data_IF_071088522093
#
_entry.id   IF_071088522093
#
_cell.length_a   1.000
_cell.length_b   1.000
_cell.length_c   1.000
_cell.angle_alpha   90.00
_cell.angle_beta   90.00
_cell.angle_gamma   90.00
#
_symmetry.space_group_name_H-M   'P 1'
#
loop_
_entity.id
_entity.type
_entity.pdbx_description
1 polymer ?
#
# COMPACT_ATOMS: atom_id res chain seq x y z
N UNK A 1 -25.69 -16.66 21.87
CA UNK A 1 -24.52 -16.65 22.06
C UNK A 1 -23.32 -17.48 21.76
N UNK A 2 -23.82 -18.65 21.56
CA UNK A 2 -22.81 -20.23 21.79
C UNK A 2 -22.33 -19.70 20.27
N UNK A 3 -22.78 -19.42 18.68
CA UNK A 3 -22.20 -19.53 17.84
C UNK A 3 -21.18 -18.12 16.87
N UNK A 4 -20.88 -17.17 17.71
CA UNK A 4 -20.60 -15.80 17.22
C UNK A 4 -19.32 -16.44 17.29
N UNK A 5 -18.39 -15.96 16.57
CA UNK A 5 -16.75 -16.15 16.69
C UNK A 5 -16.30 -15.16 17.08
N UNK A 6 -14.90 -15.12 17.87
CA UNK A 6 -14.20 -14.53 18.74
C UNK A 6 -12.93 -14.63 18.11
N UNK A 7 -11.98 -13.89 18.61
CA UNK A 7 -10.60 -13.47 18.65
C UNK A 7 -9.95 -13.91 20.10
N UNK A 8 -8.78 -14.58 19.88
CA UNK A 8 -7.75 -14.36 21.12
C UNK A 8 -6.77 -14.35 20.98
N UNK A 9 -6.02 -13.45 21.31
CA UNK A 9 -4.41 -13.70 21.42
C UNK A 9 -3.24 -14.56 22.11
N UNK A 10 -2.82 -15.27 21.27
CA UNK A 10 -1.65 -16.39 21.66
C UNK A 10 -0.84 -15.63 22.35
N UNK A 11 -0.51 -15.26 23.74
CA UNK A 11 0.59 -14.78 24.38
C UNK A 11 1.10 -15.47 25.48
N UNK A 12 0.80 -16.84 25.79
CA UNK A 12 1.94 -17.51 26.53
C UNK A 12 2.84 -18.47 25.69
N UNK A 13 3.63 -18.78 25.74
CA UNK A 13 4.73 -19.71 25.44
C UNK A 13 4.35 -20.55 24.78
N UNK A 14 2.94 -21.27 25.67
CA UNK A 14 2.63 -22.83 24.97
C UNK A 14 1.08 -22.53 23.85
N UNK A 15 0.69 -20.74 24.16
CA UNK A 15 0.12 -20.24 23.00
C UNK A 15 0.53 -20.18 21.68
N UNK A 16 1.63 -20.02 21.94
CA UNK A 16 2.39 -19.46 20.50
C UNK A 16 3.60 -20.32 19.98
N UNK A 17 3.62 -21.46 21.08
CA UNK A 17 4.06 -22.88 20.44
C UNK A 17 3.13 -23.65 19.38
N UNK A 18 1.68 -23.84 20.00
CA UNK A 18 0.40 -23.90 19.19
C UNK A 18 0.21 -23.72 18.03
N UNK A 19 0.18 -22.32 18.56
CA UNK A 19 0.18 -21.17 16.83
C UNK A 19 1.00 -21.56 15.70
N UNK A 20 2.48 -21.71 16.06
CA UNK A 20 3.25 -22.25 15.34
C UNK A 20 3.29 -23.39 14.73
N UNK A 21 2.81 -24.25 14.86
CA UNK A 21 2.60 -25.76 14.74
C UNK A 21 1.47 -26.00 13.82
N UNK A 22 0.28 -24.60 14.19
CA UNK A 22 -0.99 -24.49 13.39
C UNK A 22 -0.24 -24.32 12.22
N UNK A 23 0.66 -22.94 12.10
CA UNK A 23 1.11 -21.83 10.84
C UNK A 23 1.54 -23.16 10.12
N UNK A 24 2.75 -23.83 10.58
CA UNK A 24 3.70 -24.78 9.90
C UNK A 24 2.60 -25.67 9.26
N UNK A 25 2.14 -26.21 9.53
CA UNK A 25 0.23 -27.48 9.03
C UNK A 25 -0.17 -26.72 8.00
N UNK A 26 -0.32 -25.51 8.26
CA UNK A 26 -1.45 -24.56 7.08
C UNK A 26 -0.38 -24.11 6.01
N UNK A 27 1.09 -23.76 5.94
CA UNK A 27 2.38 -23.72 4.98
C UNK A 27 2.43 -24.90 4.11
N UNK A 28 2.64 -26.04 4.72
CA UNK A 28 2.80 -27.13 4.40
C UNK A 28 1.67 -27.72 3.12
N UNK A 29 0.39 -27.43 4.15
CA UNK A 29 -1.22 -27.56 3.23
C UNK A 29 -1.20 -27.07 2.22
N UNK A 30 -1.79 -25.55 2.57
CA UNK A 30 -2.12 -24.41 1.57
C UNK A 30 -1.44 -24.00 1.22
N UNK A 31 0.02 -23.34 1.59
CA UNK A 31 0.78 -22.16 0.91
C UNK A 31 1.83 -23.12 0.19
N UNK A 32 2.54 -23.95 0.33
CA UNK A 32 3.62 -24.59 -0.33
C UNK A 32 3.19 -26.47 -0.06
N UNK A 33 2.09 -26.59 -0.95
CA UNK A 33 1.62 -28.26 -1.15
C UNK A 33 2.72 -29.18 -1.66
N UNK A 34 3.65 -28.76 -2.30
CA UNK A 34 4.44 -29.28 -3.34
C UNK A 34 6.29 -28.66 -2.85
N UNK A 35 6.56 -28.51 -1.83
CA UNK A 35 7.78 -28.26 -1.28
C UNK A 35 8.31 -29.54 -0.38
N UNK A 36 9.26 -29.76 -0.68
CA UNK A 36 10.29 -30.74 -0.22
C UNK A 36 10.27 -30.06 1.57
N UNK A 37 9.64 -31.18 2.40
CA UNK A 37 9.53 -30.95 3.84
C UNK A 37 10.86 -30.61 4.48
N UNK A 38 12.23 -30.74 4.04
CA UNK A 38 13.24 -29.70 4.39
C UNK A 38 13.41 -28.64 4.35
N UNK A 39 13.04 -28.11 3.32
CA UNK A 39 13.15 -26.48 2.77
C UNK A 39 11.98 -25.76 3.39
N UNK A 40 10.79 -26.09 3.34
CA UNK A 40 10.22 -25.23 4.53
C UNK A 40 10.10 -25.31 5.85
N UNK A 41 10.79 -26.49 6.13
CA UNK A 41 10.90 -27.08 7.51
C UNK A 41 12.73 -25.87 8.60
N UNK A 42 13.52 -26.15 7.28
CA UNK A 42 14.27 -24.68 7.36
C UNK A 42 13.98 -23.47 7.13
N UNK A 43 13.39 -23.33 6.64
CA UNK A 43 12.98 -21.82 6.31
C UNK A 43 12.29 -21.68 7.55
N UNK A 44 11.40 -21.69 7.96
CA UNK A 44 10.04 -22.16 9.22
C UNK A 44 11.11 -21.70 10.37
N UNK A 45 11.88 -22.54 10.32
CA UNK A 45 12.89 -22.44 11.74
C UNK A 45 14.12 -21.44 11.64
N UNK A 46 14.09 -20.64 10.69
CA UNK A 46 15.34 -19.73 10.14
C UNK A 46 15.00 -18.35 11.51
N UNK A 47 16.40 -17.72 11.80
CA UNK A 47 16.21 -16.64 12.02
C UNK A 47 15.40 -15.51 11.80
N UNK A 48 15.61 -15.47 10.35
CA UNK A 48 14.73 -14.25 9.54
C UNK A 48 13.29 -14.72 9.97
N UNK A 49 12.32 -15.59 9.68
CA UNK A 49 11.00 -16.49 9.93
C UNK A 49 10.73 -15.62 11.48
N UNK A 50 11.80 -16.59 12.45
CA UNK A 50 11.73 -15.93 13.85
C UNK A 50 11.29 -14.31 14.16
N UNK A 51 12.90 -13.28 13.28
CA UNK A 51 12.44 -12.12 13.63
C UNK A 51 11.17 -12.03 12.87
N UNK A 52 10.97 -12.00 11.77
CA UNK A 52 9.68 -11.56 11.47
C UNK A 52 8.25 -11.84 12.20
N UNK A 53 8.44 -13.13 13.21
CA UNK A 53 7.09 -13.29 13.81
C UNK A 53 7.18 -12.32 14.92
N UNK A 54 8.42 -12.00 15.61
CA UNK A 54 8.22 -11.58 16.78
C UNK A 54 8.27 -10.10 16.21
N UNK A 55 8.30 -9.29 15.32
CA UNK A 55 8.55 -7.90 15.30
C UNK A 55 9.12 -7.57 13.80
N UNK A 56 8.45 -6.90 13.13
CA UNK A 56 8.64 -6.16 11.47
C UNK A 56 9.67 -5.13 12.00
N UNK A 57 10.21 -5.57 12.47
CA UNK A 57 12.03 -4.46 13.30
C UNK A 57 11.78 -3.14 13.43
N UNK A 58 10.58 -3.26 13.81
CA UNK A 58 9.45 -1.86 14.96
C UNK A 58 8.93 -2.41 16.38
N UNK A 59 9.65 -2.07 17.19
CA UNK A 59 8.76 -2.53 18.37
C UNK A 59 7.26 -1.83 18.49
N UNK A 60 7.12 -1.04 17.86
CA UNK A 60 5.49 -0.44 17.45
C UNK A 60 4.55 -1.14 16.72
N UNK A 61 5.00 -1.81 15.64
CA UNK A 61 4.51 -2.59 14.75
C UNK A 61 4.91 -4.07 14.80
N UNK A 62 4.28 -4.69 15.86
CA UNK A 62 4.27 -6.09 16.35
C UNK A 62 3.47 -6.75 15.32
N UNK A 63 3.67 -7.89 15.30
CA UNK A 63 2.84 -9.04 14.47
C UNK A 63 1.99 -9.69 15.84
N UNK A 64 0.80 -9.87 15.64
CA UNK A 64 -0.24 -10.18 16.69
C UNK A 64 -0.30 -11.66 15.91
N UNK A 65 -0.57 -12.63 16.74
CA UNK A 65 -1.02 -14.08 16.48
C UNK A 65 -2.59 -14.56 17.45
N UNK A 66 -3.30 -14.14 16.62
CA UNK A 66 -4.58 -14.13 16.58
C UNK A 66 -5.37 -15.47 16.37
N UNK A 67 -5.92 -16.06 17.37
CA UNK A 67 -6.65 -17.64 16.95
C UNK A 67 -8.31 -17.41 17.34
N UNK A 68 -8.89 -17.40 15.93
CA UNK A 68 -10.53 -17.63 16.15
C UNK A 68 -10.96 -18.58 16.91
N UNK A 69 -12.05 -18.46 17.64
CA UNK A 69 -12.37 -19.54 18.82
C UNK A 69 -14.33 -19.16 18.07
N UNK A 70 -14.98 -20.25 18.50
CA UNK A 70 -15.99 -20.62 17.91
C UNK A 70 -16.93 -21.97 19.04
N UNK A 71 -18.17 -21.60 20.05
CA UNK A 71 -18.37 -22.71 20.16
C UNK A 71 -17.34 -23.33 21.46
N UNK A 72 -17.09 -23.05 21.90
CA UNK A 72 -15.43 -24.01 22.93
C UNK A 72 -14.17 -24.29 21.46
N UNK A 73 -14.25 -24.06 20.68
CA UNK A 73 -13.25 -24.75 19.49
C UNK A 73 -12.83 -23.66 18.86
N UNK A 74 -11.34 -23.85 19.00
CA UNK A 74 -10.44 -23.04 18.07
C UNK A 74 -10.67 -23.41 16.33
N UNK A 75 -11.33 -22.82 15.61
CA UNK A 75 -11.48 -22.88 13.94
C UNK A 75 -10.68 -22.05 13.04
N UNK A 76 -9.70 -21.79 13.53
CA UNK A 76 -8.75 -21.11 12.14
C UNK A 76 -7.74 -19.94 13.27
N UNK A 77 -7.06 -19.48 12.39
CA UNK A 77 -6.14 -18.46 12.88
C UNK A 77 -5.53 -16.78 11.89
N UNK A 78 -5.54 -16.06 12.70
CA UNK A 78 -4.64 -14.71 11.69
C UNK A 78 -3.42 -14.31 12.44
N UNK A 79 -2.82 -13.67 11.21
CA UNK A 79 -1.60 -12.79 11.61
C UNK A 79 -1.19 -11.66 10.89
N UNK A 80 -2.14 -10.52 11.59
CA UNK A 80 -2.24 -9.23 11.75
C UNK A 80 -0.74 -8.67 11.75
N UNK A 81 -0.58 -7.41 11.11
CA UNK A 81 0.71 -6.67 11.43
C UNK A 81 0.30 -5.33 11.18
N UNK A 82 -0.39 -4.28 12.84
CA UNK A 82 -1.26 -3.15 12.51
C UNK A 82 -0.47 -2.30 12.53
N UNK A 83 0.95 -1.25 11.57
CA UNK A 83 1.83 -0.20 11.72
C UNK A 83 1.17 1.31 11.88
N UNK A 84 1.14 1.60 13.51
CA UNK A 84 0.50 2.63 14.18
C UNK A 84 1.53 3.87 13.95
N UNK A 85 2.80 3.47 13.40
CA UNK A 85 3.54 4.58 13.44
C UNK A 85 3.53 4.87 11.80
N UNK A 86 2.78 4.71 11.23
CA UNK A 86 2.48 5.24 9.59
C UNK A 86 1.32 5.63 9.54
N UNK A 87 0.38 4.91 9.08
CA UNK A 87 -1.06 5.46 8.42
C UNK A 87 -1.52 4.67 8.75
N UNK A 88 -1.67 3.47 10.15
CA UNK A 88 -2.75 2.71 10.64
C UNK A 88 -2.87 1.89 9.85
N UNK A 89 -2.21 1.67 8.79
CA UNK A 89 -2.55 -0.11 8.01
C UNK A 89 -2.13 -1.30 9.22
N UNK A 90 -3.92 -2.38 9.01
CA UNK A 90 -3.45 -3.64 9.09
C UNK A 90 -3.34 -4.63 7.80
N UNK A 91 -1.31 -5.00 7.62
CA UNK A 91 -1.29 -6.03 6.89
C UNK A 91 -1.47 -7.45 7.44
N UNK A 92 -2.54 -8.23 6.73
CA UNK A 92 -2.74 -9.38 6.69
C UNK A 92 -1.81 -10.51 6.10
N UNK A 93 -0.83 -10.87 7.09
CA UNK A 93 0.18 -11.68 6.81
C UNK A 93 -0.16 -13.50 6.51
N UNK A 94 -0.68 -13.80 7.08
CA UNK A 94 -1.85 -14.77 7.35
C UNK A 94 -2.87 -14.98 7.56
N UNK A 95 -4.08 -15.41 7.28
CA UNK A 95 -5.40 -16.37 6.92
C UNK A 95 -5.58 -17.12 6.98
N UNK A 96 -6.27 -17.93 8.26
CA UNK A 96 -6.58 -19.52 7.91
C UNK A 96 -7.68 -19.73 8.45
N UNK A 97 -8.81 -20.58 7.71
CA UNK A 97 -10.02 -21.45 8.85
C UNK A 97 -9.58 -22.80 8.24
N UNK A 98 -9.60 -23.82 9.25
CA UNK A 98 -9.30 -25.01 9.35
C UNK A 98 -9.74 -25.74 8.80
N UNK A 99 -9.84 -26.58 8.26
CA UNK A 99 -10.10 -27.73 6.53
C UNK A 99 -11.59 -27.75 7.34
N UNK A 100 -11.77 -28.24 8.07
CA UNK A 100 -13.27 -29.39 8.77
C UNK A 100 -14.01 -27.54 9.12
N UNK A 101 -14.03 -26.77 9.45
CA UNK A 101 -14.41 -25.78 9.51
C UNK A 101 -14.96 -24.69 8.04
N UNK A 102 -14.38 -25.00 7.38
CA UNK A 102 -14.48 -24.73 6.03
C UNK A 102 -15.96 -24.46 5.68
N UNK A 103 -16.52 -23.49 4.70
CA UNK A 103 -17.85 -23.61 4.07
C UNK A 103 -18.44 -23.04 5.06
N UNK A 104 -19.47 -22.84 4.50
CA UNK A 104 -20.85 -21.76 5.31
C UNK A 104 -20.99 -20.55 5.69
N UNK A 105 -19.84 -19.84 5.53
CA UNK A 105 -19.44 -18.46 5.23
C UNK A 105 -18.49 -18.16 6.66
N UNK A 106 -17.80 -19.56 7.20
CA UNK A 106 -17.01 -19.11 8.18
C UNK A 106 -15.60 -18.94 8.35
N UNK A 107 -15.28 -18.63 6.67
CA UNK A 107 -13.95 -18.38 6.62
C UNK A 107 -14.50 -16.60 6.80
N UNK A 108 -15.51 -15.79 5.66
CA UNK A 108 -16.22 -14.75 6.13
C UNK A 108 -16.47 -13.84 6.66
N UNK A 109 -16.94 -14.98 8.24
CA UNK A 109 -17.22 -14.00 9.28
C UNK A 109 -15.78 -14.26 9.96
N UNK A 110 -15.02 -15.06 10.18
CA UNK A 110 -13.91 -14.93 10.83
C UNK A 110 -13.21 -13.53 10.27
N UNK A 111 -13.10 -13.11 8.88
CA UNK A 111 -12.74 -12.21 7.94
C UNK A 111 -12.94 -10.93 9.06
N UNK A 112 -14.69 -10.84 9.27
CA UNK A 112 -15.27 -9.63 9.66
C UNK A 112 -14.57 -9.36 10.72
N UNK A 113 -14.59 -10.38 11.69
CA UNK A 113 -13.81 -10.37 13.02
C UNK A 113 -12.95 -9.96 13.32
N UNK A 114 -11.54 -10.48 12.31
CA UNK A 114 -10.47 -10.03 12.49
C UNK A 114 -10.31 -8.28 11.52
N UNK A 115 -10.93 -8.28 10.73
CA UNK A 115 -11.82 -6.35 10.83
C UNK A 115 -11.82 -5.77 11.86
N UNK A 116 -12.99 -6.35 12.88
CA UNK A 116 -13.00 -5.40 13.80
C UNK A 116 -12.21 -5.55 14.57
N UNK A 117 -11.39 -6.64 14.77
CA UNK A 117 -10.46 -6.06 15.92
C UNK A 117 -9.38 -5.67 15.76
N UNK A 118 -9.05 -5.48 14.35
CA UNK A 118 -7.59 -4.50 13.77
C UNK A 118 -8.34 -3.31 13.84
N UNK A 119 -9.78 -3.06 13.81
CA UNK A 119 -10.17 -1.53 13.88
C UNK A 119 -9.98 -1.13 15.02
N UNK A 120 -10.28 -1.72 16.21
CA UNK A 120 -10.33 -1.73 17.75
C UNK A 120 -9.06 -1.35 17.94
N UNK A 121 -8.00 -1.56 17.21
CA UNK A 121 -6.61 -2.08 17.77
C UNK A 121 -5.42 -0.73 16.68
N UNK A 122 -6.60 0.25 16.57
CA UNK A 122 -5.92 1.43 15.65
C UNK A 122 -5.70 0.98 13.75
N UNK A 123 -6.26 0.40 13.53
CA UNK A 123 -6.00 -0.39 12.12
C UNK A 123 -7.30 1.07 11.49
N UNK A 124 -6.86 1.59 10.60
CA UNK A 124 -7.89 2.59 9.62
C UNK A 124 -8.09 1.83 7.92
N UNK A 125 -7.25 0.76 7.58
CA UNK A 125 -7.84 -0.01 6.27
C UNK A 125 -6.98 -1.42 6.50
N UNK A 126 -7.23 -2.39 5.91
CA UNK A 126 -6.38 -3.35 5.70
C UNK A 126 -6.02 -3.81 4.37
N UNK A 127 -4.64 -4.50 4.06
CA UNK A 127 -3.81 -4.64 3.01
C UNK A 127 -3.66 -5.93 2.82
N UNK A 128 -3.44 -7.02 2.13
CA UNK A 128 -2.73 -8.14 2.27
C UNK A 128 -2.06 -8.38 0.48
N UNK A 129 -1.27 -9.44 1.09
CA UNK A 129 -1.12 -10.40 -0.54
C UNK A 129 -1.71 -11.50 -0.52
N UNK A 130 -2.44 -11.81 -2.07
CA UNK A 130 -3.23 -13.15 -2.18
C UNK A 130 -1.79 -13.92 -2.95
N UNK A 131 -1.06 -14.24 -3.08
CA UNK A 131 0.01 -14.92 -3.91
C UNK A 131 -0.63 -15.09 -5.28
N UNK A 132 -1.52 -15.05 -6.11
CA UNK A 132 -1.59 -14.62 -7.49
C UNK A 132 -2.62 -15.89 -7.26
N UNK A 133 -3.50 -16.38 -6.31
CA UNK A 133 -4.53 -17.75 -6.74
C UNK A 133 -5.81 -17.06 -6.56
N UNK A 134 -6.70 -17.16 -7.80
CA UNK A 134 -7.87 -16.94 -8.00
C UNK A 134 -8.86 -16.82 -6.82
N UNK A 135 -8.70 -18.19 -6.59
CA UNK A 135 -9.76 -18.49 -5.27
C UNK A 135 -9.25 -17.87 -3.84
N UNK A 136 -8.19 -17.39 -3.70
CA UNK A 136 -7.71 -16.27 -2.91
C UNK A 136 -8.48 -14.71 -3.26
N UNK A 137 -7.91 -14.45 -4.63
CA UNK A 137 -8.69 -12.98 -4.77
C UNK A 137 -10.22 -13.34 -4.66
N UNK A 138 -11.21 -14.15 -5.14
CA UNK A 138 -12.25 -14.18 -4.86
C UNK A 138 -12.87 -14.02 -3.76
N UNK A 139 -12.31 -14.62 -2.93
CA UNK A 139 -12.65 -14.81 -1.51
C UNK A 139 -12.08 -13.13 -0.69
N UNK A 140 -11.44 -12.57 -1.06
CA UNK A 140 -11.14 -11.21 -0.50
C UNK A 140 -12.29 -10.49 -1.02
N UNK A 141 -12.63 -10.64 -2.00
CA UNK A 141 -13.05 -9.70 -3.18
C UNK A 141 -14.67 -9.82 -2.47
N UNK A 142 -14.88 -10.80 -1.80
CA UNK A 142 -16.46 -11.13 -1.40
C UNK A 142 -16.29 -10.74 0.15
N UNK A 143 -15.15 -10.75 0.78
CA UNK A 143 -15.46 -9.87 1.89
C UNK A 143 -15.13 -8.16 2.13
N UNK A 144 -15.02 -7.43 0.61
CA UNK A 144 -14.91 -6.09 0.48
C UNK A 144 -13.92 -5.20 -0.23
N UNK A 145 -12.15 -6.58 -0.45
CA UNK A 145 -11.13 -5.91 -0.91
C UNK A 145 -11.14 -6.06 -2.21
N UNK A 146 -10.37 -4.70 -2.47
CA UNK A 146 -9.86 -4.74 -4.35
C UNK A 146 -8.80 -4.85 -4.17
N UNK A 147 -8.32 -5.15 -5.75
CA UNK A 147 -7.04 -5.34 -6.56
C UNK A 147 -6.50 -3.84 -6.35
N UNK A 148 -5.08 -3.46 -6.26
CA UNK A 148 -4.35 -2.00 -5.60
C UNK A 148 -2.84 -2.52 -5.97
N UNK A 149 -2.58 -3.08 -7.22
CA UNK A 149 -1.15 -3.27 -7.54
C UNK A 149 -0.36 -4.54 -7.05
N UNK A 150 0.78 -4.25 -6.83
CA UNK A 150 1.54 -5.26 -6.68
C UNK A 150 2.77 -4.89 -5.03
N UNK A 151 3.11 -5.23 -4.64
CA UNK A 151 4.26 -5.04 -3.38
C UNK A 151 5.92 -4.85 -4.01
N UNK A 152 6.86 -4.28 -3.68
CA UNK A 152 7.87 -4.42 -4.04
C UNK A 152 8.60 -5.85 -4.19
N UNK A 153 8.14 -6.62 -4.00
CA UNK A 153 8.62 -8.27 -4.69
C UNK A 153 7.91 -8.40 -6.28
N UNK A 154 6.34 -7.46 -6.74
CA UNK A 154 6.14 -8.05 -7.49
C UNK A 154 4.95 -8.88 -7.42
N UNK A 155 4.71 -9.13 -6.17
CA UNK A 155 3.64 -9.54 -5.85
C UNK A 155 2.08 -9.07 -5.30
N UNK A 156 1.07 -9.52 -5.79
CA UNK A 156 -0.29 -8.81 -5.77
C UNK A 156 -1.00 -8.18 -4.81
N UNK A 157 -1.24 -7.51 -4.67
CA UNK A 157 -1.93 -6.98 -3.28
C UNK A 157 -3.48 -6.60 -3.05
N UNK A 158 -3.91 -6.98 -2.51
CA UNK A 158 -5.81 -6.36 -2.12
C UNK A 158 -5.84 -5.64 -1.18
N UNK A 159 -6.15 -4.55 -1.48
CA UNK A 159 -6.86 -3.38 -0.36
C UNK A 159 -8.41 -3.31 -0.18
N UNK A 160 -8.41 -3.61 1.54
CA UNK A 160 -9.41 -2.49 2.24
C UNK A 160 -9.05 -1.54 2.19
N UNK A 161 -10.43 -0.57 1.40
CA UNK A 161 -10.05 0.25 1.41
C UNK A 161 -10.26 1.20 2.38
N UNK A 162 -9.86 2.79 3.17
CA UNK A 162 -10.38 3.40 4.04
C UNK A 162 -12.42 3.87 3.64
N UNK A 163 -12.81 3.86 4.89
CA UNK A 163 -14.27 4.45 4.34
C UNK A 163 -14.38 5.49 3.39
N UNK A 164 -15.53 5.21 2.70
CA UNK A 164 -15.65 5.55 1.01
C UNK A 164 -16.02 7.15 1.10
N UNK A 165 -16.01 7.77 2.09
CA UNK A 165 -16.94 8.94 2.83
C UNK A 165 -15.59 9.69 2.97
N UNK A 166 -14.55 9.13 2.92
CA UNK A 166 -13.38 10.06 3.69
C UNK A 166 -13.03 10.98 2.72
N UNK A 167 -13.25 12.41 3.05
CA UNK A 167 -13.03 13.22 1.55
C UNK A 167 -11.14 13.41 1.24
N UNK A 168 -11.05 13.25 -0.19
CA UNK A 168 -9.90 13.37 -0.66
C UNK A 168 -8.94 14.77 -0.67
N UNK A 169 -8.33 14.75 0.08
CA UNK A 169 -7.09 16.19 0.38
C UNK A 169 -5.77 15.73 0.09
N UNK A 170 -5.55 17.43 -0.89
CA UNK A 170 -4.09 17.15 -1.25
C UNK A 170 -3.44 18.42 -0.06
N UNK A 171 -2.16 18.01 -0.14
CA UNK A 171 -1.22 18.34 1.07
C UNK A 171 -0.03 18.45 0.28
N UNK A 172 0.93 19.40 0.49
CA UNK A 172 2.31 19.42 0.29
C UNK A 172 3.13 18.65 1.43
N UNK A 173 4.31 18.02 0.74
CA UNK A 173 4.82 17.04 1.45
C UNK A 173 5.25 17.73 2.55
N UNK A 174 5.10 17.55 3.59
CA UNK A 174 5.84 18.46 4.97
C UNK A 174 7.18 17.92 4.82
N UNK A 175 7.34 16.34 4.77
CA UNK A 175 8.88 16.13 5.42
C UNK A 175 9.84 15.01 4.15
N UNK A 176 10.24 15.56 3.31
CA UNK A 176 11.60 14.41 3.04
C UNK A 176 11.64 13.28 2.67
N UNK A 177 11.49 12.69 3.80
CA UNK A 177 11.62 11.26 3.70
C UNK A 177 10.61 10.58 4.31
N UNK A 178 9.00 10.85 4.06
CA UNK A 178 7.88 10.36 4.39
C UNK A 178 7.41 9.07 3.34
N UNK A 179 7.12 8.28 4.34
CA UNK A 179 7.51 6.82 4.17
C UNK A 179 6.01 6.10 3.02
N UNK A 180 5.12 7.33 2.56
CA UNK A 180 3.98 7.34 2.46
C UNK A 180 4.40 7.84 0.50
N UNK A 181 5.26 8.60 0.38
CA UNK A 181 5.65 9.08 -0.45
C UNK A 181 6.63 8.15 -1.30
N UNK A 182 7.10 7.92 -0.33
CA UNK A 182 7.96 6.18 -1.07
C UNK A 182 7.24 5.37 -1.76
N UNK A 183 6.68 4.99 -0.62
CA UNK A 183 5.39 4.20 -1.60
C UNK A 183 5.00 4.10 -2.67
N UNK A 184 4.50 5.46 -2.82
CA UNK A 184 3.91 5.84 -4.64
C UNK A 184 4.83 6.09 -5.57
N UNK A 185 6.26 6.85 -4.77
CA UNK A 185 7.45 6.71 -6.32
C UNK A 185 7.58 5.46 -6.42
N UNK A 186 7.68 3.78 -5.77
CA UNK A 186 8.10 3.20 -5.95
C UNK A 186 6.46 2.01 -6.83
N UNK A 187 5.34 2.64 -6.67
CA UNK A 187 4.31 2.48 -7.58
C UNK A 187 4.28 2.91 -8.80
N UNK A 188 4.83 4.56 -9.04
CA UNK A 188 5.20 4.91 -10.05
C UNK A 188 6.51 4.26 -10.84
N UNK A 189 7.71 3.77 -10.23
CA UNK A 189 8.44 3.67 -11.11
C UNK A 189 8.28 2.27 -11.35
N UNK A 190 7.27 1.10 -10.74
CA UNK A 190 7.02 -0.17 -11.14
C UNK A 190 5.93 -0.30 -12.49
N UNK A 191 5.21 1.30 -12.58
CA UNK A 191 3.64 1.10 -13.66
C UNK A 191 4.74 1.44 -14.92
N UNK A 192 6.39 2.18 -14.60
CA UNK A 192 6.87 2.55 -15.80
C UNK A 192 8.11 1.69 -16.26
N UNK A 193 7.96 0.63 -15.48
CA UNK A 193 8.69 -0.61 -15.83
C UNK A 193 10.20 -0.16 -14.98
N UNK A 194 10.68 0.36 -14.41
CA UNK A 194 11.63 1.46 -13.54
C UNK A 194 12.07 0.23 -12.14
N UNK A 195 12.88 0.11 -11.52
CA UNK A 195 13.42 -0.63 -10.62
C UNK A 195 13.02 -0.04 -9.40
N UNK A 196 12.45 -0.29 -8.15
CA UNK A 196 12.52 0.80 -7.45
C UNK A 196 13.45 1.51 -6.65
N UNK A 197 13.20 2.90 -6.32
CA UNK A 197 13.95 3.98 -5.86
C UNK A 197 15.34 3.33 -4.27
N UNK A 198 16.17 3.21 -4.81
CA UNK A 198 17.68 3.02 -4.14
C UNK A 198 17.60 4.25 -2.72
N UNK A 199 18.33 3.42 -1.82
CA UNK A 199 18.72 4.45 -0.54
C UNK A 199 19.30 5.90 -1.22
N UNK A 200 20.30 5.46 -2.05
CA UNK A 200 20.90 7.37 -2.58
C UNK A 200 20.06 8.35 -3.39
N UNK A 201 18.99 7.66 -4.27
CA UNK A 201 18.39 7.96 -5.20
C UNK A 201 17.71 8.81 -4.41
N UNK A 202 16.93 7.92 -2.63
CA UNK A 202 15.93 8.80 -1.78
C UNK A 202 16.76 10.20 -1.11
N UNK A 203 17.85 10.10 -0.68
CA UNK A 203 18.58 10.97 -0.26
C UNK A 203 18.43 12.19 -1.64
N UNK A 204 18.84 11.68 -2.22
CA UNK A 204 19.22 13.01 -3.41
C UNK A 204 17.91 13.52 -3.74
N UNK A 205 16.32 12.94 -3.71
CA UNK A 205 15.22 13.43 -3.56
C UNK A 205 15.15 14.49 -2.54
N UNK A 206 15.05 13.86 -1.60
CA UNK A 206 15.15 14.45 -0.30
C UNK A 206 16.55 15.87 -0.08
N UNK A 207 17.16 15.83 -0.83
CA UNK A 207 17.89 16.86 -0.80
C UNK A 207 17.31 18.01 -1.72
N UNK A 208 16.84 17.21 -2.65
CA UNK A 208 16.05 18.72 -3.76
C UNK A 208 14.69 18.81 -3.49
N UNK A 209 13.90 18.10 -2.64
CA UNK A 209 12.51 18.41 -1.79
C UNK A 209 13.08 19.98 -0.69
N UNK A 210 14.39 19.80 -0.43
CA UNK A 210 14.42 20.49 1.18
C UNK A 210 15.54 22.37 0.29
N UNK A 211 15.98 21.77 -0.69
CA UNK A 211 16.35 22.43 -1.99
C UNK A 211 15.59 23.71 -2.59
N UNK A 212 14.23 23.00 -2.12
CA UNK A 212 12.89 24.11 -2.95
C UNK A 212 13.15 23.42 -4.29
N UNK A 213 14.01 22.31 -4.90
CA UNK A 213 13.70 22.34 -6.80
C UNK A 213 13.02 21.40 -7.14
N UNK A 214 12.47 21.13 -6.35
CA UNK A 214 10.93 20.11 -6.72
C UNK A 214 9.98 19.99 -5.71
N UNK A 215 8.81 20.10 -5.60
CA UNK A 215 7.57 20.30 -4.99
C UNK A 215 6.64 19.01 -4.95
N UNK A 216 6.41 17.96 -3.76
CA UNK A 216 5.01 17.09 -4.18
C UNK A 216 3.89 17.43 -3.51
N UNK A 217 2.88 17.15 -4.11
CA UNK A 217 1.82 17.07 -3.81
C UNK A 217 1.31 16.03 -3.35
N UNK A 218 0.82 15.38 -2.23
CA UNK A 218 0.39 14.23 -1.79
C UNK A 218 -1.09 14.14 -1.68
N UNK A 219 -1.82 13.09 -2.33
CA UNK A 219 -3.27 13.16 -2.04
C UNK A 219 -3.49 11.73 -0.79
N UNK A 220 -4.53 12.32 -0.37
CA UNK A 220 -5.09 11.67 1.09
C UNK A 220 -6.27 11.25 1.11
N UNK A 221 -6.65 9.64 0.94
CA UNK A 221 -7.82 9.75 1.88
C UNK A 221 -8.09 8.84 3.15
N UNK A 222 -8.79 9.72 3.78
CA UNK A 222 -8.14 9.82 5.45
C UNK A 222 -6.92 9.43 5.80
N UNK A 223 -6.24 8.54 6.45
CA UNK A 223 -4.98 8.46 6.74
C UNK A 223 -3.41 8.11 5.50
N UNK A 224 -4.50 7.22 4.48
CA UNK A 224 -3.78 6.34 3.52
C UNK A 224 -3.48 7.68 2.17
N UNK A 225 -2.07 7.98 1.97
CA UNK A 225 -1.44 8.29 1.15
C UNK A 225 -2.11 7.78 -0.46
N UNK A 226 -2.91 8.10 -1.38
CA UNK A 226 -3.32 7.27 -2.70
C UNK A 226 -3.61 7.77 -3.72
N UNK A 227 -2.13 8.97 -4.10
CA UNK A 227 -1.51 9.53 -5.38
C UNK A 227 -0.57 10.62 -4.98
N UNK A 228 0.27 11.13 -6.00
CA UNK A 228 1.20 12.12 -5.86
C UNK A 228 1.20 12.78 -6.95
N UNK A 229 1.56 13.87 -7.07
CA UNK A 229 2.36 14.44 -8.52
C UNK A 229 3.47 15.51 -7.99
N UNK A 230 4.56 16.07 -8.70
CA UNK A 230 5.46 16.58 -8.27
C UNK A 230 5.66 18.18 -9.43
N UNK A 231 6.22 19.20 -8.89
CA UNK A 231 6.85 20.38 -9.64
C UNK A 231 7.92 20.61 -9.74
N UNK A 232 8.78 20.44 -10.54
CA UNK A 232 9.80 21.05 -10.49
C UNK A 232 9.98 22.46 -11.33
N UNK A 233 10.87 23.26 -10.52
CA UNK A 233 11.22 24.72 -11.00
C UNK A 233 12.19 24.64 -11.91
N UNK A 234 12.04 25.78 -13.17
CA UNK A 234 13.34 25.95 -14.15
C UNK A 234 13.17 27.59 -14.31
N UNK A 235 14.10 28.07 -14.83
CA UNK A 235 14.65 29.18 -15.15
C UNK A 235 14.24 29.48 -16.92
N UNK A 236 13.42 30.01 -17.03
CA UNK A 236 12.84 30.57 -18.73
C UNK A 236 13.46 32.05 -19.31
N UNK A 237 14.34 31.42 -19.99
CA UNK A 237 14.95 32.86 -20.60
C UNK A 237 13.76 33.70 -21.88
N UNK A 238 13.06 32.96 -22.03
CA UNK A 238 11.97 33.30 -23.02
C UNK A 238 10.84 33.88 -22.23
N UNK A 239 10.49 33.88 -20.93
CA UNK A 239 10.09 34.42 -19.83
C UNK A 239 10.88 35.70 -18.86
N UNK A 240 12.18 35.28 -18.81
CA UNK A 240 12.94 35.82 -17.49
C UNK A 240 12.30 35.42 -16.23
N UNK A 241 11.60 34.38 -16.05
CA UNK A 241 11.11 34.15 -15.08
C UNK A 241 11.26 32.45 -14.53
N UNK A 242 10.72 32.36 -13.75
CA UNK A 242 10.11 30.31 -13.37
C UNK A 242 9.45 30.02 -13.99
N UNK A 243 9.49 28.61 -14.56
CA UNK A 243 8.72 27.92 -14.87
C UNK A 243 8.59 26.89 -14.21
N UNK A 244 7.61 25.62 -14.41
CA UNK A 244 7.33 24.85 -13.76
C UNK A 244 6.98 23.32 -14.56
N UNK A 245 7.41 22.08 -14.32
CA UNK A 245 7.28 21.13 -14.64
C UNK A 245 6.66 19.91 -14.45
N UNK A 246 5.45 19.35 -14.61
CA UNK A 246 4.46 18.74 -13.68
C UNK A 246 5.02 17.30 -14.00
N UNK A 247 5.31 16.51 -13.38
CA UNK A 247 5.86 15.16 -13.69
C UNK A 247 5.49 14.08 -12.38
N UNK A 248 5.81 12.89 -12.12
CA UNK A 248 5.76 12.07 -10.80
C UNK A 248 4.25 11.88 -10.85
N UNK A 249 2.94 11.54 -11.79
CA UNK A 249 2.11 12.16 -11.77
C UNK A 249 1.55 10.02 -11.34
N UNK A 250 1.18 9.74 -10.23
CA UNK A 250 0.94 8.35 -10.03
C UNK A 250 -0.39 8.63 -8.88
N UNK A 251 -1.30 7.73 -9.33
CA UNK A 251 -2.58 7.08 -8.36
C UNK A 251 -2.22 5.39 -8.45
N UNK A 252 -3.01 5.46 -6.68
CA UNK A 252 -2.70 3.67 -6.53
C UNK A 252 -4.13 3.29 -7.57
N UNK A 253 -3.91 2.27 -8.03
CA UNK A 253 -4.92 1.45 -9.05
C UNK A 253 -6.56 1.33 -8.42
N UNK A 254 -6.86 1.40 -7.27
CA UNK A 254 -7.91 1.23 -6.43
C UNK A 254 -8.67 2.90 -5.86
N UNK A 255 -7.97 3.72 -6.60
CA UNK A 255 -8.60 4.95 -6.18
C UNK A 255 -8.18 5.64 -7.37
N UNK A 256 -8.20 5.27 -8.63
CA UNK A 256 -8.15 5.62 -10.10
C UNK A 256 -9.49 5.92 -10.48
N UNK A 257 -9.88 6.75 -11.41
CA UNK A 257 -11.31 7.34 -11.67
C UNK A 257 -12.21 8.09 -10.71
N UNK A 258 -11.77 8.12 -9.43
CA UNK A 258 -12.64 8.60 -8.49
C UNK A 258 -11.96 9.97 -7.96
N UNK A 259 -11.50 11.00 -9.00
CA UNK A 259 -11.61 12.15 -8.67
C UNK A 259 -10.25 12.65 -8.39
N UNK A 260 -8.90 11.55 -7.87
CA UNK A 260 -7.71 12.07 -7.25
C UNK A 260 -7.24 12.83 -8.34
N UNK A 261 -6.95 12.44 -9.74
CA UNK A 261 -6.07 12.86 -10.60
C UNK A 261 -6.11 14.90 -10.71
N UNK A 262 -7.86 15.08 -10.77
CA UNK A 262 -8.44 16.17 -10.69
C UNK A 262 -7.63 17.33 -9.45
N UNK A 263 -8.09 16.36 -8.22
CA UNK A 263 -7.17 17.16 -6.99
C UNK A 263 -6.00 17.57 -7.35
N UNK A 264 -5.06 16.53 -7.60
CA UNK A 264 -3.56 16.84 -7.57
C UNK A 264 -3.42 17.88 -8.62
N UNK A 265 -4.27 17.88 -10.20
CA UNK A 265 -3.48 18.56 -11.21
C UNK A 265 -3.89 19.88 -10.51
N UNK A 266 -5.04 20.24 -10.09
CA UNK A 266 -4.99 21.67 -9.60
C UNK A 266 -4.77 22.22 -8.18
N UNK A 267 -3.85 20.81 -7.35
CA UNK A 267 -3.65 21.46 -6.30
C UNK A 267 -2.38 22.60 -7.19
N UNK A 268 -1.70 21.68 -8.06
CA UNK A 268 -0.25 21.94 -8.23
C UNK A 268 -0.37 23.21 -9.33
N UNK A 269 -1.41 23.19 -10.21
CA UNK A 269 -2.14 24.58 -10.73
C UNK A 269 -1.77 25.88 -9.89
N UNK A 270 -2.61 25.96 -8.94
CA UNK A 270 -3.11 26.71 -7.78
C UNK A 270 -1.67 27.01 -7.42
N UNK A 271 -0.99 26.07 -6.72
CA UNK A 271 0.64 26.61 -5.71
C UNK A 271 1.55 27.03 -7.16
N UNK A 272 1.00 26.77 -8.13
CA UNK A 272 2.50 27.50 -9.32
C UNK A 272 1.79 29.00 -9.79
N UNK A 273 0.27 29.01 -9.68
CA UNK A 273 -0.05 30.56 -9.53
C UNK A 273 0.74 31.15 -8.61
N UNK A 274 0.41 30.76 -7.47
CA UNK A 274 0.85 31.26 -6.01
C UNK A 274 2.32 31.69 -5.84
N UNK A 275 2.83 30.60 -6.47
CA UNK A 275 4.75 31.34 -6.96
C UNK A 275 5.37 31.71 -8.09
N UNK A 276 4.15 32.53 -8.56
CA UNK A 276 4.16 33.24 -9.58
C UNK A 276 5.14 32.77 -10.64
N UNK A 277 4.62 31.25 -11.27
CA UNK A 277 5.39 30.49 -12.01
C UNK A 277 4.71 30.90 -13.59
N UNK A 278 5.26 31.33 -14.54
CA UNK A 278 4.87 31.59 -16.09
C UNK A 278 4.13 30.85 -16.53
N UNK A 279 4.32 29.84 -16.30
CA UNK A 279 3.72 28.11 -17.33
C UNK A 279 3.89 26.51 -15.64
N UNK A 280 3.10 26.08 -16.13
CA UNK A 280 3.39 24.91 -16.08
C UNK A 280 3.28 23.86 -17.11
N UNK A 281 4.35 22.69 -17.11
CA UNK A 281 3.86 22.25 -18.55
C UNK A 281 4.34 20.56 -18.17
N UNK A 282 3.55 19.51 -19.16
CA UNK A 282 3.87 18.24 -18.90
C UNK A 282 4.38 17.86 -20.10
N UNK A 283 5.03 16.82 -20.23
CA UNK A 283 5.36 15.88 -21.47
C UNK A 283 4.29 14.30 -20.67
N UNK A 284 3.96 13.80 -22.09
CA UNK A 284 3.01 12.98 -21.99
C UNK A 284 3.24 12.05 -23.28
N UNK A 285 2.83 10.58 -22.87
CA UNK A 285 2.93 9.80 -24.47
C UNK A 285 1.57 10.30 -24.81
N UNK A 286 1.14 10.16 -26.17
CA UNK A 286 -0.29 10.53 -27.05
C UNK A 286 -1.28 9.82 -26.51
N UNK A 287 -0.84 8.67 -25.83
CA UNK A 287 -2.54 7.84 -25.14
C UNK A 287 -2.67 8.62 -24.28
N UNK A 288 -1.83 9.38 -22.88
CA UNK A 288 -2.38 10.28 -21.76
C UNK A 288 -2.83 11.71 -22.20
N UNK A 289 -2.79 11.89 -23.99
CA UNK A 289 -3.03 13.65 -23.97
C UNK A 289 -4.44 14.19 -23.88
N UNK A 290 -5.96 12.79 -23.77
CA UNK A 290 -6.98 13.75 -23.88
C UNK A 290 -6.90 13.59 -22.19
N UNK A 291 -6.20 12.73 -21.04
CA UNK A 291 -6.60 12.72 -19.71
C UNK A 291 -5.81 14.49 -19.22
N UNK A 292 -4.87 14.73 -19.91
CA UNK A 292 -3.72 15.49 -19.50
C UNK A 292 -4.62 17.01 -19.75
N UNK A 293 -5.55 17.19 -21.33
CA UNK A 293 -6.36 18.02 -21.38
C UNK A 293 -7.41 18.23 -20.46
N UNK A 294 -8.27 17.28 -20.14
CA UNK A 294 -9.13 17.10 -19.16
C UNK A 294 -8.81 17.76 -17.76
N UNK A 295 -7.73 17.59 -17.27
CA UNK A 295 -7.08 18.03 -16.33
C UNK A 295 -6.21 19.48 -16.44
N UNK A 296 -6.65 20.16 -17.32
CA UNK A 296 -6.26 21.52 -17.87
C UNK A 296 -5.15 22.23 -18.13
N UNK A 297 -4.31 21.00 -19.01
CA UNK A 297 -2.99 21.31 -19.71
C UNK A 297 -3.35 21.32 -21.34
N UNK A 298 -4.01 21.89 -22.09
CA UNK A 298 -4.57 22.07 -22.81
C UNK A 298 -3.86 23.22 -23.90
N UNK A 299 -2.91 23.60 -23.60
CA UNK A 299 -1.58 24.14 -24.56
C UNK A 299 -0.87 23.08 -25.34
N UNK A 300 -0.89 23.08 -26.57
CA UNK A 300 0.13 21.42 -27.06
C UNK A 300 1.39 22.65 -27.55
N UNK A 301 2.84 22.83 -26.91
CA UNK A 301 3.71 23.43 -27.11
C UNK A 301 4.61 22.63 -28.16
N UNK A 302 4.45 21.13 -28.40
CA UNK A 302 5.30 20.66 -29.68
C UNK A 302 6.01 19.38 -28.88
N UNK A 303 6.76 18.74 -29.67
CA UNK A 303 7.31 17.55 -29.36
C UNK A 303 8.69 17.78 -28.48
N UNK A 304 8.80 16.73 -27.50
CA UNK A 304 9.92 16.38 -26.93
C UNK A 304 10.68 15.78 -27.27
N UNK A 305 12.40 15.83 -27.54
CA UNK A 305 13.33 14.43 -27.67
C UNK A 305 14.11 14.47 -26.40
N UNK A 306 14.48 13.28 -26.24
CA UNK A 306 15.66 13.36 -25.11
C UNK A 306 17.07 12.88 -25.73
N UNK A 307 18.60 13.13 -25.30
CA UNK A 307 19.53 12.42 -25.28
C UNK A 307 19.50 11.83 -24.13
N UNK A 308 19.83 10.71 -24.32
CA UNK A 308 20.13 9.57 -23.16
C UNK A 308 21.16 9.08 -23.26
N UNK A 309 22.14 8.94 -22.18
CA UNK A 309 23.71 8.49 -21.83
C UNK A 309 23.60 6.99 -21.22
#
# INVERSE_FOLDING_TARGET
>A
MENQITTREAVTENDVAAFREQLHAYHKRDIFPDSDNEGLESFLRSEYHSHRMKSNGRPQDRCFFLIFHRGGQDIGFAMPVIFTTEDGKCFIREFCVYPEFRGNGTGKACARTLLDWAKEHGAHYAELNYGGHERRRHFWESVGFIENGADEWGEPLMLLPPEEDAPIIVELLAAPDDRQLKKLENGFLREIGEAPSTEEKQKQLAHAIQDGKITFFVAKRGYRAVGMCSVSRCFSTFTCTDVGIFDDFYIEPAFRKKGVARKLAQAAQKWSRENALASLTVTCAPCDEEMYQALGFDAHLGRTFAYLR
#
